data_IF_082346526599
#
_entry.id   IF_082346526599
#
_cell.length_a   1.000
_cell.length_b   1.000
_cell.length_c   1.000
_cell.angle_alpha   90.00
_cell.angle_beta   90.00
_cell.angle_gamma   90.00
#
_symmetry.space_group_name_H-M   'P 1'
#
loop_
_entity.id
_entity.type
_entity.pdbx_description
1 polymer ?
#
# COMPACT_ATOMS: atom_id res chain seq x y z
N UNK A 1 -39.12 3.56 3.96
CA UNK A 1 -38.73 2.44 3.82
C UNK A 1 -37.18 2.49 2.71
N UNK A 2 -36.69 2.70 3.38
CA UNK A 2 -34.99 3.41 2.20
C UNK A 2 -34.34 1.56 2.23
N UNK A 3 -34.13 1.44 1.06
CA UNK A 3 -33.65 -0.25 0.81
C UNK A 3 -32.35 0.12 1.06
N UNK A 4 -31.27 -0.47 2.09
CA UNK A 4 -29.73 -0.58 2.08
C UNK A 4 -29.94 -1.51 1.49
N UNK A 5 -28.66 -1.00 0.35
CA UNK A 5 -27.94 -2.07 -0.96
C UNK A 5 -26.94 -2.73 -0.53
N UNK A 6 -27.38 -3.95 -0.07
CA UNK A 6 -26.06 -4.51 0.62
C UNK A 6 -25.13 -5.43 -0.31
N UNK A 7 -24.18 -4.75 -0.93
CA UNK A 7 -23.14 -5.48 -2.29
C UNK A 7 -23.16 -6.70 -1.92
N UNK A 8 -23.51 -7.93 -2.43
CA UNK A 8 -22.80 -8.89 -2.09
C UNK A 8 -22.22 -8.94 -3.66
N UNK A 9 -20.54 -9.51 -2.95
CA UNK A 9 -19.91 -10.01 -4.04
C UNK A 9 -19.87 -11.86 -3.40
N UNK A 10 -20.26 -12.26 -5.25
CA UNK A 10 -20.43 -13.88 -5.10
C UNK A 10 -18.64 -13.86 -4.93
N UNK A 11 -18.81 -14.82 -3.92
CA UNK A 11 -17.67 -15.71 -3.97
C UNK A 11 -17.60 -17.04 -4.38
N UNK A 12 -17.28 -16.82 -6.13
CA UNK A 12 -17.18 -17.92 -7.11
C UNK A 12 -15.49 -18.23 -7.04
N UNK A 13 -14.99 -18.95 -6.56
CA UNK A 13 -14.09 -19.58 -6.89
C UNK A 13 -13.81 -20.73 -5.81
N UNK A 14 -13.92 -21.85 -5.78
CA UNK A 14 -13.48 -23.33 -4.77
C UNK A 14 -12.02 -23.97 -6.16
N UNK A 15 -10.90 -23.03 -5.20
CA UNK A 15 -9.84 -23.90 -5.70
C UNK A 15 -9.23 -24.10 -4.38
N UNK A 16 -9.43 -25.01 -3.91
CA UNK A 16 -8.32 -26.12 -3.37
C UNK A 16 -6.86 -25.65 -2.48
N UNK A 17 -8.11 -25.62 -1.14
CA UNK A 17 -7.21 -25.68 0.03
C UNK A 17 -6.55 -25.82 0.98
N UNK A 18 -5.34 -26.99 -0.42
CA UNK A 18 -4.02 -27.98 0.23
C UNK A 18 -3.07 -27.36 0.08
N UNK A 19 -2.61 -26.15 -0.76
CA UNK A 19 -1.35 -25.87 -0.77
C UNK A 19 -0.80 -24.83 -0.21
N UNK A 20 -1.19 -23.92 0.73
CA UNK A 20 -1.28 -22.73 1.30
C UNK A 20 -1.06 -22.92 2.84
N UNK A 21 -0.21 -23.86 3.01
CA UNK A 21 0.50 -23.91 4.19
C UNK A 21 1.46 -22.84 4.84
N UNK A 22 1.19 -21.94 4.92
CA UNK A 22 1.68 -20.45 4.72
C UNK A 22 1.67 -20.24 6.43
N UNK A 23 2.13 -20.66 7.73
CA UNK A 23 2.34 -19.65 8.55
C UNK A 23 1.46 -18.86 8.84
N UNK A 24 0.39 -18.40 9.14
CA UNK A 24 0.41 -17.03 9.37
C UNK A 24 1.00 -16.12 10.11
N UNK A 25 1.82 -17.02 10.80
CA UNK A 25 2.42 -16.03 11.97
C UNK A 25 3.95 -15.57 11.46
N UNK A 26 3.86 -15.50 10.24
CA UNK A 26 5.26 -15.01 9.62
C UNK A 26 4.71 -13.78 8.77
N UNK A 27 3.96 -12.81 9.01
CA UNK A 27 4.17 -11.17 9.19
C UNK A 27 4.36 -10.45 9.49
N UNK A 28 6.20 -10.05 8.33
CA UNK A 28 6.93 -9.12 9.80
C UNK A 28 6.27 -7.51 9.89
N UNK A 29 5.15 -7.35 9.73
CA UNK A 29 4.50 -6.25 10.03
C UNK A 29 3.24 -6.36 11.13
N UNK A 30 2.78 -7.66 11.65
CA UNK A 30 1.62 -8.14 12.83
C UNK A 30 2.78 -7.29 14.01
N UNK A 31 1.05 -7.37 14.80
CA UNK A 31 1.03 -6.89 15.56
C UNK A 31 1.97 -7.53 16.75
N UNK A 32 1.72 -9.14 17.09
CA UNK A 32 2.77 -10.17 17.67
C UNK A 32 4.19 -9.52 17.55
N UNK A 33 4.51 -9.05 16.46
CA UNK A 33 6.42 -8.30 15.89
C UNK A 33 6.54 -7.23 16.68
N UNK A 34 5.30 -6.13 16.47
CA UNK A 34 5.41 -4.96 17.23
C UNK A 34 5.73 -4.55 18.29
N UNK A 35 4.88 -5.94 19.13
CA UNK A 35 5.13 -6.16 20.79
C UNK A 35 6.14 -6.68 21.06
N UNK A 36 7.26 -7.61 19.90
CA UNK A 36 8.23 -8.37 20.30
C UNK A 36 9.37 -7.31 20.23
N UNK A 37 9.61 -6.24 19.22
CA UNK A 37 10.44 -5.12 18.95
C UNK A 37 9.97 -4.65 20.01
N UNK A 38 9.22 -3.94 20.81
CA UNK A 38 8.80 -2.89 22.41
C UNK A 38 9.38 -3.88 23.17
N UNK A 39 9.40 -4.84 23.62
CA UNK A 39 9.98 -5.76 24.79
C UNK A 39 11.63 -6.06 24.65
N UNK A 40 12.34 -5.27 23.65
CA UNK A 40 13.57 -5.25 23.59
C UNK A 40 14.43 -4.27 23.70
N UNK A 41 13.67 -3.24 23.93
CA UNK A 41 14.29 -1.73 24.44
C UNK A 41 14.29 -2.07 25.90
N UNK A 42 13.80 -2.33 26.78
CA UNK A 42 13.97 -3.00 27.95
C UNK A 42 15.01 -4.23 28.80
N UNK A 43 16.22 -3.50 28.57
CA UNK A 43 17.05 -4.61 29.42
C UNK A 43 18.28 -4.01 30.40
N UNK A 44 18.11 -3.99 31.60
CA UNK A 44 19.19 -3.49 32.66
C UNK A 44 19.37 -4.64 32.42
N UNK A 45 20.97 -4.58 32.74
CA UNK A 45 22.24 -5.59 33.37
C UNK A 45 21.99 -6.53 34.14
N UNK A 46 22.47 -7.69 34.27
CA UNK A 46 23.03 -8.96 34.99
C UNK A 46 23.81 -9.84 34.26
N UNK A 47 25.01 -10.30 34.67
CA UNK A 47 26.07 -11.32 34.56
C UNK A 47 26.41 -12.16 33.20
N UNK A 48 27.72 -12.23 32.86
CA UNK A 48 28.17 -13.51 31.88
C UNK A 48 28.53 -14.34 32.66
N UNK A 49 28.12 -15.39 32.09
CA UNK A 49 28.99 -16.48 31.85
C UNK A 49 29.14 -17.39 30.46
N UNK A 50 29.97 -18.23 30.07
CA UNK A 50 29.96 -19.32 29.42
C UNK A 50 29.65 -19.77 27.73
N UNK A 51 30.51 -19.35 26.84
CA UNK A 51 30.90 -20.32 25.78
C UNK A 51 30.24 -21.20 24.57
N UNK A 52 30.58 -20.51 23.35
CA UNK A 52 30.83 -21.38 22.24
C UNK A 52 29.72 -21.78 21.53
N UNK A 53 29.31 -21.65 20.27
CA UNK A 53 30.18 -21.38 19.13
C UNK A 53 29.11 -20.43 18.29
N UNK A 54 29.62 -20.00 17.11
CA UNK A 54 28.61 -20.38 15.79
C UNK A 54 29.16 -18.54 14.77
N UNK A 55 30.27 -18.68 14.27
CA UNK A 55 30.72 -17.76 12.96
C UNK A 55 29.53 -16.93 12.38
N UNK A 56 30.02 -15.58 13.06
CA UNK A 56 29.76 -14.43 12.56
C UNK A 56 30.87 -14.31 10.62
N UNK A 57 30.03 -14.32 9.99
CA UNK A 57 29.93 -14.28 8.35
C UNK A 57 29.35 -12.79 8.91
N UNK A 58 30.73 -11.80 8.37
CA UNK A 58 30.54 -10.49 7.71
C UNK A 58 29.72 -10.05 6.74
N UNK A 59 28.78 -9.78 6.48
CA UNK A 59 28.19 -9.59 5.07
C UNK A 59 28.00 -7.58 5.30
N UNK A 60 29.18 -7.43 5.08
CA UNK A 60 28.88 -5.66 5.08
C UNK A 60 27.90 -5.59 3.36
N UNK A 61 26.74 -5.13 3.44
CA UNK A 61 25.65 -4.72 2.45
C UNK A 61 26.21 -3.49 2.01
N UNK A 62 27.09 -3.14 0.86
CA UNK A 62 27.12 -2.81 0.30
C UNK A 62 26.08 -1.90 -0.39
N UNK A 63 25.64 -1.13 -0.26
CA UNK A 63 24.56 -0.11 -0.25
C UNK A 63 24.77 0.51 -1.68
N UNK A 64 24.91 -0.02 -2.80
CA UNK A 64 25.10 0.83 -4.18
C UNK A 64 24.04 1.07 -4.65
N UNK A 65 23.71 2.76 -4.18
CA UNK A 65 22.82 3.44 -4.77
C UNK A 65 22.80 3.58 -6.44
N UNK A 66 21.68 2.75 -7.15
CA UNK A 66 21.00 2.96 -8.34
C UNK A 66 20.20 3.97 -8.37
N UNK A 67 20.73 5.13 -8.38
CA UNK A 67 19.70 6.23 -8.63
C UNK A 67 20.59 7.42 -9.70
N UNK A 68 20.08 7.43 -10.75
CA UNK A 68 20.67 8.62 -11.97
C UNK A 68 21.94 7.97 -12.55
N UNK A 69 21.47 7.65 -13.67
CA UNK A 69 22.33 7.21 -14.51
C UNK A 69 21.68 8.67 -16.35
N UNK A 70 21.83 9.42 -16.27
CA UNK A 70 21.41 9.77 -17.51
C UNK A 70 22.26 10.02 -18.37
N UNK A 71 21.84 10.06 -19.60
CA UNK A 71 22.98 9.74 -21.14
C UNK A 71 22.21 11.56 -21.66
N UNK A 72 22.99 12.37 -22.11
CA UNK A 72 22.90 13.98 -22.71
C UNK A 72 22.42 13.79 -24.00
N UNK A 73 21.89 14.61 -24.87
CA UNK A 73 22.31 15.51 -26.12
C UNK A 73 21.95 14.75 -27.65
N UNK A 74 21.55 14.80 -28.38
CA UNK A 74 20.62 16.28 -29.06
C UNK A 74 20.27 15.76 -30.18
N UNK A 75 19.78 17.10 -31.20
CA UNK A 75 18.43 17.39 -31.38
C UNK A 75 17.71 17.09 -32.81
N UNK A 76 16.49 16.88 -32.66
CA UNK A 76 15.71 17.30 -33.85
C UNK A 76 13.89 17.48 -33.34
N UNK A 77 13.78 18.70 -34.75
CA UNK A 77 12.46 19.21 -34.74
C UNK A 77 11.46 18.62 -34.98
N UNK A 78 9.84 19.17 -34.70
CA UNK A 78 8.51 19.05 -34.74
C UNK A 78 7.78 18.20 -35.02
N UNK A 79 6.75 17.98 -34.07
CA UNK A 79 5.55 18.43 -34.24
C UNK A 79 4.58 17.97 -33.03
N UNK A 80 3.50 18.34 -33.08
CA UNK A 80 1.87 18.29 -32.01
C UNK A 80 1.45 16.98 -32.14
N UNK A 81 1.38 17.02 -30.75
CA UNK A 81 -0.04 16.76 -30.43
C UNK A 81 -0.18 16.76 -28.76
N UNK A 82 -0.72 17.51 -28.12
CA UNK A 82 -1.08 17.88 -26.69
C UNK A 82 -1.64 16.78 -25.81
N UNK A 83 -1.68 16.97 -24.80
CA UNK A 83 -2.44 17.07 -23.47
C UNK A 83 -2.17 17.70 -21.91
N UNK A 84 -2.76 18.56 -21.81
CA UNK A 84 -2.16 19.94 -20.94
C UNK A 84 -1.84 19.39 -19.44
N UNK A 85 -0.63 19.69 -18.97
CA UNK A 85 -0.68 19.45 -17.61
C UNK A 85 -0.78 21.33 -17.40
N UNK A 86 -1.68 21.59 -16.99
CA UNK A 86 -1.34 23.06 -15.32
C UNK A 86 -2.57 22.43 -14.47
N UNK A 87 -2.15 22.45 -13.46
CA UNK A 87 -2.15 23.10 -11.97
C UNK A 87 -2.14 24.02 -11.77
N UNK A 88 -2.52 25.62 -11.59
CA UNK A 88 -2.46 26.57 -11.07
C UNK A 88 -2.18 26.29 -9.63
N UNK A 89 -1.52 26.82 -8.62
CA UNK A 89 -0.94 27.05 -7.74
C UNK A 89 -2.14 28.17 -7.56
N UNK A 90 -3.29 27.79 -6.23
CA UNK A 90 -3.95 28.98 -5.96
C UNK A 90 -3.72 28.71 -4.01
N UNK A 91 -2.29 29.94 -3.61
CA UNK A 91 -2.27 30.13 -2.45
C UNK A 91 -3.89 31.02 -2.15
N UNK A 92 -4.73 30.73 -0.74
CA UNK A 92 -4.61 31.88 0.08
C UNK A 92 -4.42 31.53 1.23
N UNK A 93 -3.59 32.02 2.08
CA UNK A 93 -3.75 32.20 4.06
C UNK A 93 -5.06 33.16 4.17
N UNK A 94 -5.50 32.72 4.93
CA UNK A 94 -6.36 33.24 6.06
C UNK A 94 -5.90 32.29 7.37
N UNK A 95 -4.95 32.42 8.05
CA UNK A 95 -4.52 32.97 9.71
C UNK A 95 -6.16 32.85 10.17
N UNK A 96 -6.22 31.93 11.44
CA UNK A 96 -6.40 32.92 12.82
C UNK A 96 -5.62 31.96 13.65
N UNK A 97 -4.74 32.40 14.62
CA UNK A 97 -4.17 32.18 15.43
C UNK A 97 -5.38 32.01 16.86
N UNK A 98 -5.17 30.93 17.84
CA UNK A 98 -6.05 31.05 19.03
C UNK A 98 -5.40 29.96 19.92
N UNK A 99 -4.45 29.58 20.39
CA UNK A 99 -4.27 29.45 22.40
C UNK A 99 -4.36 28.60 22.47
N UNK A 100 -3.70 27.77 23.00
CA UNK A 100 -4.12 26.92 24.84
C UNK A 100 -4.37 28.13 25.59
N UNK A 101 -5.41 27.67 26.50
CA UNK A 101 -5.50 28.20 27.77
C UNK A 101 -6.29 27.33 28.83
N UNK A 102 -5.28 26.37 29.35
CA UNK A 102 -5.57 25.60 30.65
C UNK A 102 -6.17 26.46 31.44
N UNK A 103 -7.45 26.57 32.24
CA UNK A 103 -7.53 26.90 33.64
C UNK A 103 -8.20 25.77 34.20
N UNK A 104 -7.14 25.62 34.82
CA UNK A 104 -7.64 24.91 36.62
C UNK A 104 -8.61 25.85 36.95
N UNK A 105 -10.06 25.92 37.04
CA UNK A 105 -10.62 26.42 38.07
C UNK A 105 -11.26 24.82 39.75
N UNK A 106 -10.67 25.52 40.72
CA UNK A 106 -10.30 25.22 41.92
C UNK A 106 -11.74 24.73 42.57
N UNK A 107 -12.24 23.57 43.29
CA UNK A 107 -13.29 23.33 44.20
C UNK A 107 -13.49 24.73 45.02
N UNK A 108 -14.57 24.80 44.79
CA UNK A 108 -14.62 26.07 46.11
C UNK A 108 -16.02 25.22 46.47
N UNK A 109 -16.26 24.04 47.68
CA UNK A 109 -16.99 23.46 48.34
C UNK A 109 -17.26 24.69 49.68
N UNK A 110 -18.75 25.80 48.69
CA UNK A 110 -19.08 25.61 50.32
C UNK A 110 -19.98 25.08 50.85
N UNK A 111 -19.30 24.31 51.86
CA UNK A 111 -20.40 23.15 52.65
C UNK A 111 -20.66 24.04 53.86
N UNK A 112 -22.28 24.89 54.14
CA UNK A 112 -23.00 25.23 55.25
C UNK A 112 -23.81 24.43 55.62
N UNK A 113 -22.96 23.64 56.58
CA UNK A 113 -23.79 22.36 57.47
C UNK A 113 -23.88 22.95 58.78
N UNK A 114 -24.75 23.80 59.39
CA UNK A 114 -25.13 24.20 60.97
C UNK A 114 -25.86 22.69 61.61
N UNK A 115 -24.79 22.05 62.12
CA UNK A 115 -25.11 21.42 63.34
C UNK A 115 -25.23 21.79 64.73
N UNK A 116 -26.59 21.90 65.65
CA UNK A 116 -26.79 22.72 66.68
C UNK A 116 -25.52 21.61 67.62
N UNK A 117 -25.44 22.82 68.69
CA UNK A 117 -24.74 21.84 70.20
C UNK A 117 -25.15 22.74 71.24
N UNK A 118 -25.32 22.10 72.36
CA UNK A 118 -25.68 22.19 73.71
C UNK A 118 -24.39 22.78 74.41
N UNK A 119 -24.76 23.17 75.12
CA UNK A 119 -23.69 22.83 76.86
C UNK A 119 -23.91 24.25 77.91
N UNK A 120 -24.76 24.21 78.96
CA UNK A 120 -24.82 24.71 79.52
C UNK A 120 -24.75 25.96 80.01
N UNK A 121 -25.17 26.70 80.96
CA UNK A 121 -24.25 27.63 82.15
C UNK A 121 -25.75 27.70 83.35
N UNK A 122 -25.78 27.06 84.19
CA UNK A 122 -26.33 27.27 84.93
C UNK A 122 -26.11 28.35 86.25
N UNK A 123 -27.04 29.17 87.01
CA UNK A 123 -27.14 30.06 88.09
C UNK A 123 -27.31 31.23 87.97
N UNK A 124 -28.51 32.03 88.37
CA UNK A 124 -28.96 32.72 89.70
C UNK A 124 -30.18 32.77 89.76
N UNK A 125 -30.62 32.37 91.10
CA UNK A 125 -31.68 32.65 92.01
C UNK A 125 -31.37 33.83 92.41
N UNK A 126 -33.03 34.15 92.42
CA UNK A 126 -33.17 35.84 93.49
C UNK A 126 -34.24 37.05 92.38
N UNK A 127 -35.26 37.38 92.80
CA UNK A 127 -35.73 37.43 94.15
C UNK A 127 -37.34 38.34 94.26
N UNK A 128 -38.33 37.35 94.68
CA UNK A 128 -39.56 37.82 94.12
C UNK A 128 -38.87 39.50 95.68
N UNK A 129 -39.35 41.22 95.27
CA UNK A 129 -40.23 41.59 96.40
C UNK A 129 -40.32 43.26 95.62
N UNK A 130 -41.73 43.65 96.17
CA UNK A 130 -41.58 45.35 96.07
C UNK A 130 -41.62 46.21 95.14
N UNK A 131 -43.34 46.21 94.95
CA UNK A 131 -43.79 47.62 95.55
C UNK A 131 -42.82 48.87 95.43
N UNK A 132 -43.00 49.49 94.40
CA UNK A 132 -42.08 51.29 94.39
C UNK A 132 -42.65 51.95 93.49
N UNK A 133 -43.79 52.37 93.76
CA UNK A 133 -45.25 53.95 93.41
C UNK A 133 -44.36 54.89 93.04
N UNK A 134 -43.36 54.72 91.49
CA UNK A 134 -42.75 56.15 91.06
C UNK A 134 -42.78 56.06 89.48
N UNK A 135 -43.43 55.59 89.08
CA UNK A 135 -43.03 54.63 87.17
C UNK A 135 -44.39 55.37 86.34
N UNK A 136 -44.80 55.98 86.74
CA UNK A 136 -45.82 56.58 85.69
C UNK A 136 -45.27 56.87 84.41
N UNK A 137 -44.44 57.68 84.49
CA UNK A 137 -43.33 58.83 83.31
C UNK A 137 -42.83 57.92 82.46
N UNK A 138 -42.13 56.81 83.27
CA UNK A 138 -40.54 56.15 82.50
C UNK A 138 -41.59 54.50 81.77
N UNK A 139 -42.96 53.98 82.43
CA UNK A 139 -44.16 52.91 81.76
C UNK A 139 -43.91 53.65 80.63
N UNK A 140 -44.62 54.61 80.51
CA UNK A 140 -45.13 55.11 78.92
C UNK A 140 -44.04 55.35 78.27
N UNK A 141 -42.62 55.59 78.07
CA UNK A 141 -41.70 55.65 77.14
C UNK A 141 -41.27 53.88 77.34
N UNK A 142 -41.09 53.48 77.85
CA UNK A 142 -40.60 51.70 77.72
C UNK A 142 -41.78 50.74 77.12
N UNK A 143 -43.12 51.35 77.32
CA UNK A 143 -44.38 50.53 76.46
C UNK A 143 -44.12 51.21 75.26
N UNK A 144 -43.99 52.62 74.98
CA UNK A 144 -43.72 52.90 73.42
C UNK A 144 -42.20 52.39 72.46
N UNK A 145 -41.12 52.21 73.62
CA UNK A 145 -40.07 51.83 72.94
C UNK A 145 -40.12 50.17 72.32
N UNK A 146 -41.10 49.42 73.20
CA UNK A 146 -41.04 48.20 72.99
C UNK A 146 -41.96 48.11 71.75
N UNK A 147 -43.71 48.78 71.67
CA UNK A 147 -44.02 48.63 70.67
C UNK A 147 -43.27 48.84 69.65
N UNK A 148 -41.97 50.05 69.18
CA UNK A 148 -41.76 50.41 68.21
C UNK A 148 -40.28 49.22 67.83
N UNK A 149 -39.92 48.32 68.79
CA UNK A 149 -39.09 46.94 68.90
C UNK A 149 -40.09 45.99 68.29
N UNK A 150 -41.26 45.85 68.67
CA UNK A 150 -42.27 44.68 67.79
C UNK A 150 -42.55 45.31 66.65
N UNK A 151 -43.23 46.31 66.23
CA UNK A 151 -42.93 46.76 65.09
C UNK A 151 -41.74 46.33 63.74
N UNK A 152 -40.71 46.62 64.45
CA UNK A 152 -39.89 46.54 63.55
C UNK A 152 -39.43 45.20 63.56
N UNK A 153 -39.60 44.39 64.40
CA UNK A 153 -39.27 42.85 64.57
C UNK A 153 -40.41 42.23 63.44
N UNK A 154 -41.73 42.94 63.33
CA UNK A 154 -42.66 42.56 62.49
C UNK A 154 -42.60 42.54 61.07
N UNK A 155 -41.66 43.71 60.93
CA UNK A 155 -41.29 43.90 59.34
C UNK A 155 -40.79 43.35 58.97
N UNK A 156 -39.11 43.22 59.88
CA UNK A 156 -38.02 42.25 59.16
C UNK A 156 -38.53 40.61 59.61
N UNK A 157 -39.17 40.40 60.41
CA UNK A 157 -40.25 38.82 59.63
C UNK A 157 -41.00 38.75 58.51
N UNK A 158 -41.68 40.05 58.19
CA UNK A 158 -42.29 39.81 57.34
C UNK A 158 -41.03 40.26 56.12
N UNK A 159 -40.34 40.59 55.82
CA UNK A 159 -38.84 40.66 54.99
C UNK A 159 -38.51 39.29 55.06
N UNK A 160 -37.76 38.44 55.97
CA UNK A 160 -37.63 37.23 55.93
C UNK A 160 -37.94 36.16 55.22
N UNK A 161 -39.43 36.29 55.88
CA UNK A 161 -40.48 34.87 55.01
C UNK A 161 -40.60 35.63 53.59
N UNK A 162 -40.70 36.81 53.53
CA UNK A 162 -40.71 36.79 51.84
C UNK A 162 -38.41 36.80 50.89
N UNK A 163 -37.98 36.90 51.99
CA UNK A 163 -36.43 36.10 51.39
C UNK A 163 -36.89 34.28 51.14
N UNK A 164 -37.16 34.13 52.35
CA UNK A 164 -37.18 33.18 52.24
C UNK A 164 -38.09 32.11 50.92
N UNK A 165 -39.56 32.80 51.00
CA UNK A 165 -39.96 32.59 49.76
C UNK A 165 -39.59 32.49 48.17
N UNK A 166 -38.69 33.44 47.88
CA UNK A 166 -37.57 33.65 47.12
C UNK A 166 -36.28 32.93 46.79
N UNK A 167 -35.86 32.54 47.61
CA UNK A 167 -35.19 31.75 47.87
C UNK A 167 -35.53 30.49 47.33
N UNK A 168 -36.85 30.16 47.97
CA UNK A 168 -37.26 28.69 47.95
C UNK A 168 -37.91 28.60 46.49
N UNK A 169 -37.94 29.35 45.48
CA UNK A 169 -38.37 29.79 44.27
C UNK A 169 -37.32 29.14 43.07
N UNK A 170 -36.15 30.31 44.05
CA UNK A 170 -35.12 30.03 42.75
C UNK A 170 -34.46 28.75 43.56
N UNK A 171 -34.37 28.13 44.45
CA UNK A 171 -33.94 26.78 44.69
C UNK A 171 -34.62 25.98 44.00
N UNK A 172 -36.10 25.73 43.90
CA UNK A 172 -36.76 24.83 42.73
C UNK A 172 -36.74 25.67 41.16
N UNK A 173 -36.16 26.34 40.61
CA UNK A 173 -36.05 27.05 39.16
C UNK A 173 -34.55 26.32 38.93
N UNK A 174 -33.52 26.27 39.63
CA UNK A 174 -32.29 25.56 40.04
C UNK A 174 -32.33 24.09 40.11
N UNK A 175 -32.88 23.52 40.69
CA UNK A 175 -33.15 21.84 40.62
C UNK A 175 -33.71 21.41 39.75
N UNK A 176 -34.80 22.13 38.94
CA UNK A 176 -35.20 22.23 37.42
C UNK A 176 -34.38 21.91 36.53
N UNK A 177 -33.45 22.96 36.64
CA UNK A 177 -32.42 23.23 35.57
C UNK A 177 -31.48 22.33 35.39
N UNK A 178 -31.01 22.10 36.76
CA UNK A 178 -29.95 20.73 36.97
C UNK A 178 -30.96 19.78 35.94
N UNK A 179 -31.77 19.67 37.00
CA UNK A 179 -32.54 17.88 35.91
C UNK A 179 -32.63 17.85 35.10
N UNK A 180 -32.71 18.93 33.86
CA UNK A 180 -32.67 19.21 32.08
C UNK A 180 -31.13 18.73 31.85
N UNK A 181 -30.29 19.42 32.17
CA UNK A 181 -29.12 19.21 32.45
C UNK A 181 -28.35 17.97 32.52
N UNK A 182 -28.30 17.22 33.76
CA UNK A 182 -28.20 15.70 33.83
C UNK A 182 -29.24 14.86 32.33
N UNK A 183 -30.51 15.46 32.27
CA UNK A 183 -31.00 14.71 31.10
C UNK A 183 -30.44 14.19 29.56
N UNK A 184 -29.86 16.02 29.33
CA UNK A 184 -29.15 16.24 28.54
C UNK A 184 -27.46 15.46 28.21
N UNK A 185 -27.03 15.73 29.29
CA UNK A 185 -25.99 14.79 29.95
C UNK A 185 -26.14 13.20 29.49
N UNK A 186 -26.99 12.70 29.88
CA UNK A 186 -27.12 11.29 29.70
C UNK A 186 -27.29 11.06 28.32
N UNK A 187 -28.26 11.73 27.92
CA UNK A 187 -28.64 11.56 26.49
C UNK A 187 -27.33 11.88 25.44
N UNK A 188 -26.52 12.77 25.99
CA UNK A 188 -25.22 13.06 24.74
C UNK A 188 -24.36 11.64 25.00
N UNK A 189 -24.33 11.03 26.49
CA UNK A 189 -23.33 9.83 26.60
C UNK A 189 -24.10 8.65 25.62
N UNK A 190 -25.29 8.30 25.41
CA UNK A 190 -25.64 7.68 24.94
C UNK A 190 -25.27 7.17 23.73
N UNK A 191 -25.36 8.54 23.00
CA UNK A 191 -25.30 8.95 21.57
C UNK A 191 -23.94 8.73 21.24
N UNK A 192 -22.97 9.40 22.33
CA UNK A 192 -21.41 9.27 21.90
C UNK A 192 -21.07 7.93 21.79
N UNK A 193 -21.60 6.77 22.67
CA UNK A 193 -21.50 5.92 23.27
C UNK A 193 -22.37 4.67 21.94
N UNK A 194 -23.16 5.40 21.15
CA UNK A 194 -23.61 4.50 19.56
C UNK A 194 -22.58 4.77 19.03
N UNK A 195 -22.21 6.18 18.55
CA UNK A 195 -21.44 6.41 17.24
C UNK A 195 -19.99 6.30 17.22
N UNK A 196 -19.45 5.85 18.91
CA UNK A 196 -18.18 4.78 19.46
C UNK A 196 -18.67 3.67 18.57
N UNK A 197 -19.53 2.55 18.60
CA UNK A 197 -19.80 1.57 18.57
C UNK A 197 -20.05 1.70 16.56
N UNK A 198 -20.74 2.44 16.15
CA UNK A 198 -20.77 2.68 14.81
C UNK A 198 -19.20 2.79 14.00
N UNK A 199 -18.55 3.53 15.11
CA UNK A 199 -17.11 3.65 14.19
C UNK A 199 -16.37 2.35 14.59
N UNK A 200 -16.86 1.93 15.49
CA UNK A 200 -15.92 0.05 15.70
C UNK A 200 -16.40 -0.43 14.32
N UNK A 201 -17.69 -0.76 14.50
CA UNK A 201 -18.03 -1.18 13.25
C UNK A 201 -17.24 -0.89 11.66
N UNK A 202 -16.95 0.24 11.68
CA UNK A 202 -16.63 0.75 9.84
C UNK A 202 -15.36 0.27 10.01
N UNK A 203 -14.54 0.46 11.62
CA UNK A 203 -12.72 -0.20 11.41
C UNK A 203 -12.47 -1.51 11.13
N UNK A 204 -13.74 -2.27 11.86
CA UNK A 204 -13.53 -3.78 11.59
C UNK A 204 -14.05 -4.22 9.92
N UNK A 205 -15.04 -3.39 9.78
CA UNK A 205 -14.89 -3.26 8.04
C UNK A 205 -13.64 -3.24 7.20
N UNK A 206 -13.25 -2.30 7.18
CA UNK A 206 -11.79 -1.63 6.99
C UNK A 206 -10.82 -2.22 7.23
N UNK A 207 -10.64 -3.28 7.77
CA UNK A 207 -9.61 -3.90 8.12
C UNK A 207 -9.97 -5.14 7.82
N UNK A 208 -10.60 -5.83 7.53
CA UNK A 208 -11.20 -6.68 6.90
C UNK A 208 -11.11 -6.83 5.18
N UNK A 209 -11.31 -5.24 4.88
CA UNK A 209 -10.99 -5.71 3.57
C UNK A 209 -9.83 -5.13 2.96
N UNK A 210 -8.65 -4.85 4.07
CA UNK A 210 -7.32 -4.47 4.00
C UNK A 210 -6.43 -6.01 4.27
N UNK A 211 -6.99 -6.42 5.06
CA UNK A 211 -6.41 -7.71 4.80
C UNK A 211 -7.18 -9.13 3.57
N UNK A 212 -8.07 -8.61 2.85
CA UNK A 212 -8.44 -9.12 1.74
C UNK A 212 -7.35 -9.09 0.77
N UNK A 213 -7.37 -7.02 0.32
CA UNK A 213 -6.31 -6.53 -0.47
C UNK A 213 -4.94 -7.12 -0.43
N UNK A 214 -4.17 -7.48 1.07
CA UNK A 214 -3.39 -8.04 1.44
C UNK A 214 -3.12 -9.57 0.71
N UNK A 215 -4.15 -9.82 0.83
CA UNK A 215 -4.13 -11.23 0.51
C UNK A 215 -4.34 -11.29 -1.31
N UNK A 216 -4.88 -10.62 -1.55
CA UNK A 216 -5.10 -10.79 -3.26
C UNK A 216 -3.82 -9.79 -4.03
N UNK A 217 -2.89 -8.92 -3.14
CA UNK A 217 -1.63 -8.56 -3.31
C UNK A 217 -0.60 -9.30 -3.41
N UNK A 218 -0.74 -10.30 -2.13
CA UNK A 218 0.10 -11.01 -2.63
C UNK A 218 0.23 -11.89 -3.29
N UNK A 219 -0.91 -12.76 -3.86
CA UNK A 219 -1.68 -13.67 -4.91
C UNK A 219 -1.04 -12.97 -6.77
N UNK A 220 -0.90 -11.92 -6.35
CA UNK A 220 -0.81 -11.18 -7.43
C UNK A 220 0.52 -11.20 -8.04
N UNK A 221 1.14 -10.91 -6.78
CA UNK A 221 2.93 -10.70 -6.73
C UNK A 221 3.44 -12.15 -6.74
N UNK A 222 2.82 -13.01 -6.84
CA UNK A 222 3.36 -14.49 -6.67
C UNK A 222 3.51 -15.27 -7.90
N UNK A 223 1.85 -14.45 -8.49
CA UNK A 223 1.63 -14.52 -10.23
C UNK A 223 2.59 -14.25 -11.22
N UNK A 224 2.86 -12.61 -10.80
CA UNK A 224 3.82 -11.90 -11.27
C UNK A 224 5.33 -12.52 -11.56
N UNK A 225 5.82 -13.28 -10.26
CA UNK A 225 6.87 -14.05 -10.14
C UNK A 225 7.14 -14.98 -10.81
N UNK A 226 6.12 -15.80 -10.74
CA UNK A 226 6.40 -17.19 -12.08
C UNK A 226 6.52 -16.63 -13.48
N UNK A 227 5.38 -15.89 -13.99
CA UNK A 227 5.22 -15.02 -14.85
C UNK A 227 6.91 -14.71 -15.59
N UNK A 228 7.27 -13.84 -14.80
CA UNK A 228 8.90 -13.80 -14.95
C UNK A 228 9.61 -14.51 -15.02
N UNK A 229 9.63 -16.01 -14.53
CA UNK A 229 10.41 -17.03 -14.58
C UNK A 229 10.03 -17.64 -16.14
N UNK A 230 8.79 -17.57 -16.69
CA UNK A 230 8.49 -18.08 -17.76
C UNK A 230 9.17 -17.67 -19.22
N UNK A 231 9.06 -16.10 -19.00
CA UNK A 231 9.31 -15.46 -19.81
C UNK A 231 11.01 -15.32 -19.67
N UNK A 232 11.61 -15.52 -19.14
CA UNK A 232 13.01 -15.88 -18.80
C UNK A 232 13.34 -16.89 -19.21
N UNK A 233 12.65 -18.49 -19.15
CA UNK A 233 13.01 -19.87 -19.96
C UNK A 233 12.62 -19.44 -21.05
N UNK A 234 11.80 -19.04 -21.53
CA UNK A 234 11.16 -18.68 -23.33
C UNK A 234 12.18 -17.56 -23.54
N UNK A 235 12.61 -16.84 -23.36
CA UNK A 235 14.10 -16.20 -24.09
C UNK A 235 15.37 -17.12 -24.29
N UNK A 236 15.41 -18.03 -23.59
CA UNK A 236 16.66 -18.85 -23.00
C UNK A 236 16.12 -19.73 -24.59
N UNK A 237 15.10 -20.46 -24.50
CA UNK A 237 15.01 -21.37 -25.61
C UNK A 237 14.70 -20.33 -26.97
N UNK A 238 14.46 -19.14 -27.36
CA UNK A 238 14.51 -18.39 -27.92
C UNK A 238 15.90 -18.13 -28.92
N UNK A 239 16.44 -17.83 -27.95
CA UNK A 239 17.91 -17.77 -28.17
C UNK A 239 18.97 -18.85 -28.54
N UNK A 240 18.00 -20.26 -27.98
CA UNK A 240 18.34 -21.18 -27.97
C UNK A 240 18.12 -21.98 -29.73
N UNK A 241 17.25 -21.71 -30.04
CA UNK A 241 16.96 -22.08 -31.66
C UNK A 241 17.19 -21.17 -32.71
N UNK A 242 17.19 -19.93 -31.84
CA UNK A 242 17.90 -19.17 -33.36
C UNK A 242 19.26 -18.88 -33.53
N UNK A 243 20.14 -19.74 -32.24
CA UNK A 243 21.45 -19.98 -32.44
C UNK A 243 21.79 -21.34 -33.32
N UNK A 244 20.75 -22.31 -32.99
CA UNK A 244 20.58 -23.22 -34.03
C UNK A 244 20.20 -23.19 -35.56
N UNK A 245 19.49 -22.71 -35.72
CA UNK A 245 18.85 -22.44 -36.76
C UNK A 245 20.12 -21.64 -37.76
N UNK A 246 20.64 -20.51 -37.26
CA UNK A 246 21.98 -19.85 -37.92
C UNK A 246 23.36 -21.00 -38.17
N UNK A 247 23.23 -21.92 -37.06
CA UNK A 247 24.14 -23.29 -37.19
C UNK A 247 23.84 -24.06 -38.58
N UNK A 248 22.65 -24.28 -38.70
CA UNK A 248 22.16 -25.34 -39.65
C UNK A 248 22.06 -24.41 -40.58
N UNK A 249 21.93 -23.63 -40.66
CA UNK A 249 21.64 -22.64 -42.30
C UNK A 249 23.45 -22.23 -43.10
N UNK A 250 24.13 -22.43 -42.02
CA UNK A 250 25.58 -22.55 -42.05
C UNK A 250 25.88 -23.92 -42.76
N UNK A 251 25.66 -24.78 -42.09
CA UNK A 251 26.30 -26.16 -42.20
C UNK A 251 25.58 -26.56 -44.06
N UNK A 252 24.24 -26.30 -43.98
CA UNK A 252 23.23 -26.60 -45.07
C UNK A 252 23.90 -25.38 -46.23
N UNK A 253 24.76 -24.36 -46.08
CA UNK A 253 25.31 -23.34 -47.24
C UNK A 253 26.63 -24.05 -47.65
N UNK A 254 27.50 -25.19 -46.85
CA UNK A 254 28.57 -25.29 -46.89
C UNK A 254 28.72 -26.54 -47.65
N UNK A 255 27.28 -27.83 -47.21
CA UNK A 255 26.89 -28.79 -48.43
C UNK A 255 26.77 -28.45 -49.52
N UNK A 256 26.18 -27.33 -49.83
CA UNK A 256 25.16 -27.06 -51.11
C UNK A 256 26.13 -26.17 -51.83
N UNK A 257 27.25 -25.32 -50.89
CA UNK A 257 28.84 -25.32 -51.84
C UNK A 257 29.63 -25.89 -52.47
N UNK A 258 30.01 -27.16 -51.78
CA UNK A 258 30.46 -28.59 -51.90
C UNK A 258 29.60 -29.27 -52.85
N UNK A 259 28.20 -29.40 -52.84
CA UNK A 259 27.66 -30.28 -54.14
C UNK A 259 27.82 -29.37 -55.22
N UNK A 260 27.76 -28.35 -55.43
CA UNK A 260 27.82 -27.41 -56.77
C UNK A 260 29.36 -27.12 -57.32
N UNK A 261 30.59 -27.40 -55.96
CA UNK A 261 31.77 -27.58 -56.66
C UNK A 261 31.72 -28.75 -57.26
N UNK A 262 31.17 -30.22 -56.63
CA UNK A 262 31.75 -31.41 -57.66
C UNK A 262 30.93 -31.54 -58.24
N UNK A 263 29.62 -30.70 -58.46
CA UNK A 263 28.78 -30.77 -60.46
C UNK A 263 29.99 -30.30 -61.37
N UNK A 264 30.12 -28.74 -60.79
CA UNK A 264 31.20 -28.11 -61.70
C UNK A 264 32.33 -29.43 -62.20
N UNK A 265 33.39 -29.63 -61.31
CA UNK A 265 34.27 -30.39 -61.45
C UNK A 265 33.78 -32.08 -62.57
N UNK A 266 32.70 -32.79 -61.91
CA UNK A 266 31.91 -33.99 -62.75
C UNK A 266 32.13 -33.33 -64.29
N UNK A 267 31.36 -31.79 -64.66
CA UNK A 267 31.08 -31.70 -65.97
C UNK A 267 32.07 -31.37 -66.51
N UNK A 268 33.20 -30.38 -65.80
CA UNK A 268 34.50 -30.01 -66.44
C UNK A 268 34.69 -31.48 -67.08
N UNK A 269 35.10 -32.61 -66.17
CA UNK A 269 35.60 -33.65 -66.60
C UNK A 269 34.92 -34.38 -67.87
N UNK A 270 33.68 -34.79 -67.76
CA UNK A 270 32.65 -34.91 -69.02
C UNK A 270 32.96 -34.28 -70.35
N UNK A 271 33.07 -32.54 -69.95
CA UNK A 271 33.37 -31.92 -71.28
C UNK A 271 34.56 -32.31 -71.87
N UNK A 272 35.61 -32.20 -71.19
CA UNK A 272 37.28 -32.95 -71.39
C UNK A 272 37.00 -33.93 -72.15
N UNK A 273 36.31 -35.22 -71.79
CA UNK A 273 36.18 -36.45 -71.84
C UNK A 273 35.38 -36.12 -73.55
N UNK A 274 34.71 -35.74 -73.74
CA UNK A 274 33.75 -35.04 -74.70
C UNK A 274 34.58 -34.75 -76.02
N UNK A 275 35.62 -33.67 -75.52
CA UNK A 275 36.15 -32.98 -76.73
C UNK A 275 37.34 -33.82 -76.80
N UNK A 276 37.81 -35.00 -75.86
CA UNK A 276 39.05 -35.87 -76.27
C UNK A 276 38.03 -36.68 -77.24
N UNK A 277 37.25 -37.79 -76.90
CA UNK A 277 36.91 -38.18 -78.13
C UNK A 277 35.87 -37.87 -79.38
N UNK A 278 35.72 -36.37 -79.40
CA UNK A 278 35.50 -35.91 -80.99
C UNK A 278 36.84 -35.57 -81.63
N UNK A 279 37.90 -35.26 -80.76
CA UNK A 279 39.51 -35.07 -81.27
C UNK A 279 39.79 -36.38 -81.73
N UNK A 280 39.53 -37.80 -81.20
CA UNK A 280 39.76 -38.77 -81.43
C UNK A 280 39.59 -39.67 -82.87
N UNK A 281 37.85 -39.31 -82.86
CA UNK A 281 36.98 -39.71 -84.06
C UNK A 281 37.18 -38.58 -85.48
N UNK A 282 37.48 -37.33 -85.05
CA UNK A 282 38.16 -36.99 -86.41
C UNK A 282 39.46 -36.90 -87.07
N UNK A 283 40.26 -37.18 -85.58
CA UNK A 283 41.41 -38.19 -86.39
C UNK A 283 41.28 -39.89 -87.24
N UNK A 284 40.53 -40.23 -86.67
CA UNK A 284 40.03 -41.94 -87.11
C UNK A 284 39.66 -41.41 -88.80
N UNK A 285 38.76 -40.36 -88.50
CA UNK A 285 37.98 -40.31 -90.33
C UNK A 285 39.34 -39.59 -90.99
N UNK A 286 40.15 -38.48 -90.55
CA UNK A 286 41.16 -38.38 -91.57
C UNK A 286 42.26 -39.23 -92.12
N UNK A 287 42.56 -40.55 -91.15
CA UNK A 287 43.04 -41.82 -91.24
C UNK A 287 42.24 -42.55 -92.68
N UNK A 288 41.27 -42.88 -92.24
CA UNK A 288 40.38 -43.35 -93.61
C UNK A 288 39.90 -42.96 -94.75
N UNK A 289 39.94 -40.99 -94.47
CA UNK A 289 39.87 -40.52 -96.38
C UNK A 289 41.60 -40.27 -96.82
N UNK A 290 42.60 -40.90 -95.71
CA UNK A 290 43.84 -41.40 -96.17
C UNK A 290 44.24 -42.34 -97.04
N UNK A 291 43.59 -43.43 -96.09
CA UNK A 291 43.20 -44.78 -96.98
C UNK A 291 42.49 -45.25 -98.40
N UNK A 292 40.80 -43.85 -98.06
CA UNK A 292 40.20 -44.46 -99.12
C UNK A 292 41.50 -43.76 -100.65
N UNK A 293 41.94 -42.68 -100.26
CA UNK A 293 42.98 -41.85 -101.36
C UNK A 293 43.86 -43.35 -101.64
N UNK A 294 44.24 -43.64 -100.97
CA UNK A 294 45.33 -44.92 -101.27
C UNK A 294 44.44 -46.17 -101.76
N UNK A 295 43.37 -46.33 -101.55
CA UNK A 295 42.75 -47.34 -102.43
C UNK A 295 42.57 -47.11 -104.08
N UNK A 296 42.49 -45.96 -103.62
CA UNK A 296 41.81 -45.05 -105.43
C UNK A 296 43.51 -45.18 -106.33
N UNK A 297 44.31 -44.66 -105.63
CA UNK A 297 45.71 -44.68 -106.04
C UNK A 297 45.61 -46.25 -106.65
N UNK A 298 45.52 -47.12 -105.60
CA UNK A 298 45.60 -48.37 -106.00
C UNK A 298 45.00 -49.28 -107.24
N UNK A 299 43.91 -48.47 -107.28
CA UNK A 299 42.85 -49.18 -108.49
C UNK A 299 43.48 -48.38 -109.55
N UNK A 300 44.38 -46.87 -109.54
CA UNK A 300 44.14 -46.24 -110.96
C UNK A 300 45.79 -46.98 -111.14
N UNK A 301 46.27 -47.75 -110.43
CA UNK A 301 47.82 -48.11 -110.84
C UNK A 301 46.98 -49.32 -111.49
N UNK A 302 46.33 -49.84 -111.38
CA UNK A 302 45.68 -51.59 -111.71
C UNK A 302 44.99 -50.89 -112.90
N UNK A 303 44.40 -49.82 -113.72
CA UNK A 303 43.77 -49.50 -114.60
C UNK A 303 44.97 -49.43 -115.49
N UNK A 304 46.20 -48.67 -114.74
CA UNK A 304 47.33 -48.69 -116.02
C UNK A 304 48.26 -49.84 -116.14
N UNK A 305 48.35 -50.59 -115.45
CA UNK A 305 48.59 -51.93 -115.99
C UNK A 305 47.64 -53.10 -116.15
N UNK A 306 46.19 -52.86 -116.66
CA UNK A 306 45.63 -53.63 -117.55
C UNK A 306 45.37 -53.42 -118.93
N UNK A 307 46.27 -52.15 -119.22
CA UNK A 307 46.38 -51.48 -120.82
C UNK A 307 47.50 -52.10 -121.49
N UNK A 308 48.59 -52.56 -120.65
CA UNK A 308 49.71 -53.47 -121.15
C UNK A 308 49.40 -54.54 -121.47
N UNK A 309 48.33 -55.59 -120.88
CA UNK A 309 48.14 -56.89 -121.84
C UNK A 309 47.00 -57.24 -122.51
N UNK A 310 46.68 -55.81 -123.03
CA UNK A 310 46.09 -56.28 -124.94
C UNK A 310 46.29 -55.44 -125.51
N UNK A 311 47.96 -55.84 -125.81
CA UNK A 311 48.34 -55.95 -126.73
C UNK A 311 49.50 -56.98 -127.88
#
# INVERSE_FOLDING_TARGET
>A
MSKQKSLIITDDEQLDSEDLNLNPDLNPFSFREFLRWKNQDQDPEEDLDQEQTGSKRSLYVEVRTCFFSEPSLAPQEEEEVGCGRSFQSGVDSTSSLCTEEEEEEEEEETRFSSRPEVQQGAGAAGGENYEGDDEAVTSCRRRRSSQVQIQQLKEENMSLRRSIMELQKRSDANKHRVGELLEELVQRRRQEEKEARDLESMVHSVEQNLHLMTKRAVKAEACVCRLKLDLQQLQVEVDTLQSENVSLKAAESEIVMTMRHNAQVASEYLNKTASHAHSSIRQLLGEAETLCLVSQLLQSIDKISNLDSES
#
